data_IF_895325048179
#
_entry.id   IF_895325048179
#
_cell.length_a   1.000
_cell.length_b   1.000
_cell.length_c   1.000
_cell.angle_alpha   90.00
_cell.angle_beta   90.00
_cell.angle_gamma   90.00
#
_symmetry.space_group_name_H-M   'P 1'
#
loop_
_entity.id
_entity.type
_entity.pdbx_description
1 polymer ?
#
# COMPACT_ATOMS: atom_id res chain seq x y z
N UNK A 1 -48.86 51.40 -51.17
CA UNK A 1 -47.93 52.35 -50.44
C UNK A 1 -47.07 50.90 -49.08
N UNK A 2 -45.81 51.81 -49.29
CA UNK A 2 -44.65 51.23 -48.24
C UNK A 2 -44.86 52.51 -47.13
N UNK A 3 -44.79 51.99 -45.71
CA UNK A 3 -44.23 52.41 -44.43
C UNK A 3 -43.19 51.98 -43.86
N UNK A 4 -42.22 52.46 -43.66
CA UNK A 4 -41.27 51.83 -43.30
C UNK A 4 -41.24 51.97 -41.98
N UNK A 5 -40.40 51.13 -40.58
CA UNK A 5 -39.20 52.03 -39.51
C UNK A 5 -39.26 51.04 -38.83
N UNK A 6 -37.69 50.31 -38.41
CA UNK A 6 -36.59 50.07 -37.42
C UNK A 6 -37.14 50.79 -36.08
N UNK A 7 -37.48 49.71 -35.15
CA UNK A 7 -37.14 50.53 -33.47
C UNK A 7 -36.39 49.14 -32.80
N UNK A 8 -35.15 49.78 -32.45
CA UNK A 8 -34.59 48.78 -31.21
C UNK A 8 -34.43 47.53 -30.55
N UNK A 9 -32.70 47.41 -31.21
CA UNK A 9 -32.27 46.71 -29.71
C UNK A 9 -33.10 45.60 -28.58
N UNK A 10 -32.44 44.52 -28.30
CA UNK A 10 -32.17 44.03 -27.03
C UNK A 10 -31.10 42.90 -27.36
N UNK A 11 -29.52 43.39 -26.54
CA UNK A 11 -28.71 42.71 -26.62
C UNK A 11 -29.00 41.33 -25.66
N UNK A 12 -29.33 40.50 -25.71
CA UNK A 12 -29.82 39.27 -24.45
C UNK A 12 -28.11 39.06 -24.19
N UNK A 13 -27.52 39.52 -23.28
CA UNK A 13 -26.33 38.99 -22.14
C UNK A 13 -26.49 37.46 -22.09
N UNK A 14 -25.96 36.52 -22.91
CA UNK A 14 -25.40 35.42 -22.26
C UNK A 14 -24.64 35.29 -21.62
N UNK A 15 -25.56 35.16 -19.79
CA UNK A 15 -24.47 34.76 -19.15
C UNK A 15 -24.31 33.21 -19.47
N UNK A 16 -23.03 32.77 -18.70
CA UNK A 16 -22.85 31.10 -18.76
C UNK A 16 -23.36 30.31 -18.39
N UNK A 17 -24.68 29.54 -18.51
CA UNK A 17 -25.52 28.76 -18.14
C UNK A 17 -24.58 27.42 -17.83
N UNK A 18 -24.73 27.19 -16.82
CA UNK A 18 -24.06 25.21 -16.35
C UNK A 18 -23.17 24.97 -16.69
N UNK A 19 -22.15 24.73 -16.64
CA UNK A 19 -21.31 23.28 -16.95
C UNK A 19 -21.85 22.08 -16.41
N UNK A 20 -22.83 22.01 -17.31
CA UNK A 20 -23.15 20.15 -17.19
C UNK A 20 -21.72 19.76 -18.18
N UNK A 21 -21.48 18.64 -17.09
CA UNK A 21 -20.59 17.72 -18.22
C UNK A 21 -21.20 17.58 -19.31
N UNK A 22 -20.36 17.91 -20.28
CA UNK A 22 -21.03 17.34 -21.76
C UNK A 22 -20.66 16.07 -22.12
N UNK A 23 -20.67 15.37 -21.68
CA UNK A 23 -21.15 13.95 -22.14
C UNK A 23 -21.26 13.73 -23.45
N UNK A 24 -20.60 14.02 -24.26
CA UNK A 24 -20.27 13.52 -25.69
C UNK A 24 -21.38 12.62 -25.71
N UNK A 25 -22.47 12.69 -26.11
CA UNK A 25 -23.84 11.59 -26.60
C UNK A 25 -22.81 10.61 -27.49
N UNK A 26 -22.40 9.47 -26.83
CA UNK A 26 -22.26 8.71 -27.36
C UNK A 26 -23.28 7.76 -28.72
N UNK A 27 -22.94 7.72 -29.80
CA UNK A 27 -23.77 7.03 -30.98
C UNK A 27 -24.45 5.68 -30.56
N UNK A 28 -25.14 5.27 -30.70
CA UNK A 28 -25.91 3.66 -30.23
C UNK A 28 -24.92 3.16 -31.38
N UNK A 29 -24.16 3.53 -32.06
CA UNK A 29 -22.77 2.09 -32.91
C UNK A 29 -21.69 2.33 -32.19
N UNK A 30 -21.64 3.36 -31.30
CA UNK A 30 -20.60 3.78 -30.33
C UNK A 30 -20.51 2.46 -29.15
N UNK A 31 -22.21 3.04 -28.49
CA UNK A 31 -22.53 1.89 -27.50
C UNK A 31 -22.32 0.04 -28.02
N UNK A 32 -22.68 -0.18 -29.06
CA UNK A 32 -22.84 -1.05 -29.36
C UNK A 32 -21.33 -1.59 -29.47
N UNK A 33 -20.54 -1.08 -29.89
CA UNK A 33 -19.07 -1.49 -30.16
C UNK A 33 -18.67 -2.06 -29.26
N UNK A 34 -18.87 -1.00 -27.88
CA UNK A 34 -18.22 -1.09 -26.30
C UNK A 34 -19.35 -2.30 -25.94
N UNK A 35 -20.48 -2.59 -25.99
CA UNK A 35 -20.96 -3.98 -25.52
C UNK A 35 -20.17 -5.09 -26.25
N UNK A 36 -19.94 -4.68 -27.43
CA UNK A 36 -19.10 -6.07 -28.10
C UNK A 36 -18.12 -6.52 -27.26
N UNK A 37 -17.12 -5.30 -27.20
CA UNK A 37 -15.81 -5.49 -26.54
C UNK A 37 -15.66 -5.32 -25.43
N UNK A 38 -16.73 -5.11 -24.54
CA UNK A 38 -16.92 -5.80 -22.99
C UNK A 38 -17.02 -7.25 -22.74
N UNK A 39 -18.09 -7.65 -24.19
CA UNK A 39 -18.14 -9.44 -23.96
C UNK A 39 -17.07 -9.73 -24.44
N UNK A 40 -16.08 -9.56 -25.35
CA UNK A 40 -14.92 -10.27 -25.36
C UNK A 40 -13.68 -10.10 -24.60
N UNK A 41 -13.67 -8.79 -24.15
CA UNK A 41 -12.81 -8.84 -22.58
C UNK A 41 -13.06 -9.66 -21.67
N UNK A 42 -14.47 -10.20 -21.60
CA UNK A 42 -14.89 -10.17 -20.17
C UNK A 42 -15.10 -9.20 -19.03
N UNK A 43 -14.97 -7.69 -19.22
CA UNK A 43 -15.23 -6.35 -18.44
C UNK A 43 -16.34 -6.03 -18.16
N UNK A 44 -17.71 -7.25 -18.15
CA UNK A 44 -18.65 -7.23 -17.51
C UNK A 44 -19.09 -7.65 -16.02
N UNK A 45 -19.77 -6.91 -15.24
CA UNK A 45 -20.21 -7.54 -14.34
C UNK A 45 -20.24 -9.11 -14.67
N UNK A 46 -20.36 -10.27 -13.55
CA UNK A 46 -20.91 -11.62 -13.50
C UNK A 46 -22.01 -11.12 -12.76
N UNK A 47 -22.94 -12.15 -13.41
CA UNK A 47 -24.34 -12.06 -12.34
C UNK A 47 -24.27 -12.84 -10.75
N UNK A 48 -25.23 -11.94 -10.05
CA UNK A 48 -24.53 -12.84 -8.44
C UNK A 48 -24.12 -11.23 -7.66
N UNK A 49 -23.61 -11.78 -6.23
CA UNK A 49 -23.38 -10.85 -5.66
C UNK A 49 -22.07 -10.48 -5.37
N UNK A 50 -21.75 -11.27 -5.86
CA UNK A 50 -19.43 -10.98 -5.63
C UNK A 50 -18.76 -9.59 -6.43
N UNK A 51 -19.67 -9.00 -7.22
CA UNK A 51 -19.69 -7.78 -8.06
C UNK A 51 -18.37 -8.62 -9.02
N UNK A 52 -17.37 -9.06 -9.24
CA UNK A 52 -16.35 -9.78 -9.75
C UNK A 52 -17.02 -9.54 -11.29
N UNK A 53 -15.55 -9.39 -12.19
CA UNK A 53 -16.45 -9.46 -13.86
C UNK A 53 -16.37 -11.03 -13.99
N UNK A 54 -16.45 -11.23 -15.27
CA UNK A 54 -17.00 -12.39 -16.28
C UNK A 54 -15.37 -13.02 -16.57
N UNK A 55 -14.16 -12.22 -16.50
CA UNK A 55 -12.75 -12.75 -16.86
C UNK A 55 -12.31 -13.08 -15.66
N UNK A 56 -12.39 -12.38 -14.10
CA UNK A 56 -12.18 -12.89 -13.08
C UNK A 56 -12.79 -14.03 -12.40
N UNK A 57 -14.10 -14.31 -12.95
CA UNK A 57 -14.98 -15.55 -12.50
C UNK A 57 -14.17 -16.56 -13.70
N UNK A 58 -14.05 -16.32 -14.52
CA UNK A 58 -13.86 -17.51 -15.70
C UNK A 58 -12.70 -16.86 -16.34
N UNK A 59 -10.83 -16.96 -16.19
CA UNK A 59 -10.13 -16.54 -16.86
C UNK A 59 -9.76 -17.56 -17.82
N UNK A 60 -10.01 -18.16 -18.17
CA UNK A 60 -9.92 -19.48 -19.06
C UNK A 60 -10.86 -18.92 -20.39
N UNK A 61 -12.00 -18.48 -19.99
CA UNK A 61 -12.81 -17.92 -21.20
C UNK A 61 -12.35 -17.01 -22.35
N UNK A 62 -11.57 -16.06 -21.25
CA UNK A 62 -11.26 -14.58 -22.23
C UNK A 62 -9.73 -14.51 -22.57
N UNK A 63 -9.38 -13.82 -22.97
CA UNK A 63 -8.21 -13.49 -23.26
C UNK A 63 -7.25 -13.11 -22.48
N UNK A 64 -6.46 -13.56 -21.66
CA UNK A 64 -4.92 -13.38 -21.05
C UNK A 64 -4.71 -11.28 -21.41
N UNK A 65 -5.39 -10.97 -20.21
CA UNK A 65 -4.77 -9.65 -20.28
C UNK A 65 -2.98 -9.93 -19.72
N UNK A 66 -1.60 -9.23 -20.40
CA UNK A 66 -0.64 -9.73 -20.25
C UNK A 66 -0.63 -8.88 -19.36
N UNK A 67 -0.33 -9.62 -17.96
CA UNK A 67 -0.05 -9.48 -16.77
C UNK A 67 1.40 -8.95 -16.79
N UNK A 68 2.27 -7.81 -16.20
CA UNK A 68 3.36 -7.50 -16.22
C UNK A 68 4.52 -8.58 -15.45
N UNK A 69 4.25 -9.86 -15.44
CA UNK A 69 4.70 -10.23 -14.64
C UNK A 69 4.43 -11.99 -15.74
N UNK A 70 6.17 -12.16 -16.04
CA UNK A 70 6.41 -12.86 -17.37
C UNK A 70 5.67 -14.31 -16.92
N UNK A 71 4.84 -15.45 -17.63
CA UNK A 71 4.77 -16.69 -17.16
C UNK A 71 5.96 -17.64 -16.57
N UNK A 72 5.46 -17.88 -15.11
CA UNK A 72 7.27 -18.75 -14.44
C UNK A 72 6.78 -20.18 -15.36
N UNK A 73 7.84 -20.61 -15.71
CA UNK A 73 7.92 -22.34 -16.19
C UNK A 73 7.56 -22.94 -14.94
N UNK A 74 6.71 -23.92 -15.35
CA UNK A 74 6.62 -25.19 -14.25
C UNK A 74 7.77 -25.84 -13.53
N UNK A 75 8.74 -25.49 -14.21
CA UNK A 75 9.68 -26.29 -13.51
C UNK A 75 10.55 -25.24 -12.63
N UNK A 76 10.30 -23.61 -12.79
CA UNK A 76 10.47 -22.55 -11.62
C UNK A 76 9.33 -22.88 -10.88
N UNK A 77 8.37 -22.73 -10.66
CA UNK A 77 7.40 -22.78 -9.40
C UNK A 77 7.51 -24.02 -9.08
N UNK A 78 7.48 -25.44 -9.25
CA UNK A 78 8.15 -26.78 -8.18
C UNK A 78 9.48 -25.97 -7.85
N UNK A 79 10.08 -25.50 -8.42
CA UNK A 79 11.59 -25.03 -7.63
C UNK A 79 11.27 -23.93 -6.36
N UNK A 80 10.37 -23.08 -6.91
CA UNK A 80 10.24 -22.21 -5.76
C UNK A 80 9.24 -22.90 -4.46
N UNK A 81 8.53 -23.79 -4.87
CA UNK A 81 7.84 -24.61 -3.80
C UNK A 81 8.48 -25.58 -3.33
N UNK A 82 9.56 -26.32 -3.91
CA UNK A 82 10.54 -27.01 -3.04
C UNK A 82 11.34 -26.20 -1.92
N UNK A 83 11.68 -25.05 -2.95
CA UNK A 83 12.53 -23.94 -1.59
C UNK A 83 11.67 -23.51 -0.69
N UNK A 84 10.34 -22.90 -0.62
CA UNK A 84 9.43 -22.90 0.21
C UNK A 84 9.09 -23.84 1.42
N UNK A 85 9.07 -24.98 0.72
CA UNK A 85 9.20 -25.99 1.91
C UNK A 85 10.22 -26.55 2.48
N UNK A 86 11.38 -26.61 2.21
CA UNK A 86 12.97 -26.51 2.79
C UNK A 86 12.97 -25.72 3.67
N UNK A 87 12.91 -24.25 3.45
CA UNK A 87 12.93 -23.16 3.86
C UNK A 87 11.79 -22.88 5.34
N UNK A 88 10.85 -23.67 5.25
CA UNK A 88 9.45 -23.83 6.11
C UNK A 88 8.88 -22.22 5.95
N UNK A 89 8.75 -21.74 4.69
CA UNK A 89 7.87 -20.56 4.53
C UNK A 89 7.14 -21.01 4.15
N UNK A 90 6.43 -22.15 4.12
CA UNK A 90 4.95 -22.26 3.85
C UNK A 90 4.13 -22.30 5.30
N UNK A 91 2.66 -22.07 5.38
CA UNK A 91 1.55 -21.17 6.37
C UNK A 91 1.67 -22.91 7.04
N UNK A 92 1.43 -22.57 8.61
CA UNK A 92 1.01 -22.87 9.41
C UNK A 92 -0.31 -24.10 9.38
N UNK A 93 -0.33 -25.02 9.34
CA UNK A 93 -1.85 -25.33 9.48
C UNK A 93 -2.80 -25.15 10.35
N UNK A 94 -4.02 -23.97 10.38
CA UNK A 94 -4.47 -23.40 11.33
C UNK A 94 -4.75 -21.95 11.42
N UNK A 95 -5.27 -20.82 12.63
CA UNK A 95 -5.85 -20.05 12.39
C UNK A 95 -4.37 -19.06 12.72
N UNK A 96 -3.58 -19.52 13.07
CA UNK A 96 -2.32 -18.42 13.50
C UNK A 96 -1.59 -17.63 12.35
N UNK A 97 -1.41 -17.91 11.18
CA UNK A 97 -1.38 -17.32 10.04
C UNK A 97 0.10 -17.33 9.78
N UNK A 98 0.80 -17.86 10.82
CA UNK A 98 2.66 -18.23 11.01
C UNK A 98 2.96 -19.23 10.52
N UNK A 99 4.26 -18.96 9.95
CA UNK A 99 5.38 -19.63 8.97
C UNK A 99 5.73 -20.64 9.95
N UNK A 100 6.14 -22.26 9.25
CA UNK A 100 6.54 -23.28 9.89
C UNK A 100 7.96 -22.46 10.29
N UNK A 101 8.38 -22.18 9.32
CA UNK A 101 10.00 -21.90 10.32
C UNK A 101 9.94 -21.28 11.75
N UNK A 102 8.84 -20.00 11.64
CA UNK A 102 9.09 -19.19 12.88
C UNK A 102 8.16 -20.03 14.36
N UNK A 103 7.44 -20.73 13.85
CA UNK A 103 6.77 -22.32 14.82
C UNK A 103 7.89 -23.24 15.29
N UNK A 104 8.55 -23.50 13.81
CA UNK A 104 8.99 -24.75 14.66
C UNK A 104 10.42 -24.46 13.87
N UNK A 105 11.22 -23.66 14.62
CA UNK A 105 12.62 -22.96 13.85
C UNK A 105 13.74 -24.27 14.49
N UNK A 106 13.52 -25.24 15.06
CA UNK A 106 14.55 -26.34 15.52
C UNK A 106 14.89 -26.96 13.76
N UNK A 107 13.41 -27.04 12.93
CA UNK A 107 13.38 -28.27 11.65
C UNK A 107 13.54 -28.02 10.54
N UNK A 108 13.46 -26.87 10.94
CA UNK A 108 14.13 -25.84 9.62
C UNK A 108 15.23 -24.96 9.30
N UNK A 109 16.26 -24.98 8.47
CA UNK A 109 17.35 -24.54 8.39
C UNK A 109 17.18 -22.65 9.01
N UNK A 110 17.59 -22.30 9.56
CA UNK A 110 18.04 -20.79 9.62
C UNK A 110 18.10 -20.12 8.59
N UNK A 111 17.23 -19.83 7.71
CA UNK A 111 17.14 -18.69 6.31
C UNK A 111 17.76 -17.28 7.14
N UNK A 112 19.21 -17.11 6.66
CA UNK A 112 19.82 -15.98 7.71
C UNK A 112 19.30 -14.81 6.51
N UNK A 113 18.31 -14.14 7.46
CA UNK A 113 16.92 -12.91 6.71
C UNK A 113 16.97 -12.45 8.10
N UNK A 114 18.12 -11.53 8.97
CA UNK A 114 18.34 -10.10 9.48
C UNK A 114 19.25 -10.29 10.19
N UNK A 115 19.80 -9.06 10.31
CA UNK A 115 21.23 -8.77 11.28
C UNK A 115 20.85 -8.72 12.22
N UNK A 116 20.91 -9.60 13.12
CA UNK A 116 20.38 -9.60 14.57
C UNK A 116 21.37 -9.17 15.10
N UNK A 117 20.70 -8.06 16.06
CA UNK A 117 21.85 -7.27 17.16
C UNK A 117 22.38 -8.21 17.85
N UNK A 118 23.12 -8.32 17.93
CA UNK A 118 24.12 -8.99 19.66
C UNK A 118 23.84 -8.38 21.19
N UNK A 119 24.15 -9.22 21.62
CA UNK A 119 23.33 -9.35 22.82
C UNK A 119 23.53 -8.40 23.60
N UNK A 120 25.80 -7.89 23.35
CA UNK A 120 25.81 -6.69 23.87
C UNK A 120 25.63 -5.78 23.32
N UNK A 121 24.92 -5.23 21.80
CA UNK A 121 24.48 -3.85 21.16
C UNK A 121 23.13 -3.96 21.78
N UNK A 122 22.34 -4.98 22.28
CA UNK A 122 20.98 -4.67 22.75
C UNK A 122 21.11 -4.60 24.27
N UNK A 123 22.10 -4.96 25.22
CA UNK A 123 22.56 -4.09 26.70
C UNK A 123 22.87 -2.94 26.61
N UNK A 124 23.14 -2.48 25.39
CA UNK A 124 24.07 -1.27 25.53
C UNK A 124 22.58 -0.24 24.93
N UNK A 125 22.39 -0.42 24.13
CA UNK A 125 20.58 0.22 23.95
C UNK A 125 19.62 0.02 24.95
N UNK A 126 19.45 -0.67 25.69
CA UNK A 126 18.74 -1.06 26.60
C UNK A 126 19.66 0.04 27.59
N UNK A 127 20.86 0.16 27.98
CA UNK A 127 21.22 1.20 29.31
C UNK A 127 21.01 2.31 28.57
N UNK A 128 20.94 2.56 27.48
CA UNK A 128 20.93 4.17 26.62
C UNK A 128 19.43 4.78 27.34
N UNK A 129 18.45 3.68 26.75
CA UNK A 129 17.06 3.70 27.01
C UNK A 129 16.26 3.93 28.41
N UNK A 130 17.23 3.30 28.87
CA UNK A 130 17.17 3.71 30.45
C UNK A 130 17.46 5.01 30.81
N UNK A 131 18.59 5.13 30.90
CA UNK A 131 19.23 6.68 31.24
C UNK A 131 18.56 7.80 30.67
N UNK A 132 18.21 7.42 29.38
CA UNK A 132 17.21 8.77 28.74
C UNK A 132 15.87 8.89 28.54
N UNK A 133 15.32 7.58 29.23
CA UNK A 133 13.98 7.62 29.94
C UNK A 133 13.06 7.29 28.65
N UNK A 134 13.46 6.90 27.91
CA UNK A 134 12.78 6.56 26.73
C UNK A 134 12.21 5.25 26.87
N UNK A 135 12.08 4.49 27.45
CA UNK A 135 11.12 3.16 28.01
C UNK A 135 9.44 3.64 28.24
N UNK A 136 8.96 3.09 27.83
CA UNK A 136 7.01 3.67 27.65
C UNK A 136 6.82 2.95 29.12
N UNK A 137 6.12 4.02 29.75
CA UNK A 137 6.01 3.72 31.62
C UNK A 137 4.92 2.59 31.24
N UNK A 138 4.53 1.95 32.26
CA UNK A 138 3.20 1.22 32.22
C UNK A 138 1.84 1.85 32.02
N UNK A 139 1.21 1.54 31.67
CA UNK A 139 0.04 2.01 31.89
C UNK A 139 -0.44 2.08 30.06
N UNK A 140 -2.10 2.78 29.91
CA UNK A 140 -2.58 2.64 28.47
C UNK A 140 -2.08 3.93 28.00
N UNK A 141 -1.60 5.32 28.06
CA UNK A 141 -1.32 6.28 27.78
C UNK A 141 0.07 5.96 26.74
N UNK A 142 0.89 5.05 26.42
CA UNK A 142 2.08 4.53 25.95
C UNK A 142 3.50 5.83 25.97
N UNK A 143 3.04 6.75 26.88
CA UNK A 143 3.98 7.80 27.09
C UNK A 143 5.42 7.08 27.73
N UNK A 144 6.42 7.91 27.05
CA UNK A 144 7.64 7.49 27.73
C UNK A 144 8.15 7.83 29.19
N UNK A 145 9.12 7.80 29.84
CA UNK A 145 9.51 7.64 31.39
C UNK A 145 9.69 9.37 31.30
N UNK A 146 11.03 9.50 30.11
CA UNK A 146 11.28 11.47 30.13
C UNK A 146 9.89 12.55 29.93
N UNK A 147 8.41 12.23 29.47
CA UNK A 147 7.41 12.68 29.47
C UNK A 147 6.75 12.58 30.70
N UNK A 148 6.59 11.63 31.77
CA UNK A 148 5.83 11.42 33.17
C UNK A 148 7.04 12.33 33.88
N UNK A 149 8.38 12.09 33.75
CA UNK A 149 9.44 12.56 34.81
C UNK A 149 10.57 13.08 33.57
N UNK A 150 10.15 14.57 33.56
CA UNK A 150 11.46 15.11 32.93
C UNK A 150 12.21 15.52 34.14
N UNK A 151 12.07 15.56 35.39
CA UNK A 151 12.86 16.00 36.49
C UNK A 151 13.79 14.60 36.71
N UNK A 152 13.64 13.66 36.39
CA UNK A 152 14.27 12.53 36.60
C UNK A 152 15.06 12.26 35.49
N UNK A 153 15.43 13.02 34.50
CA UNK A 153 15.89 12.70 32.72
C UNK A 153 16.58 14.14 32.15
N UNK A 154 16.55 15.03 32.74
CA UNK A 154 16.88 16.14 32.00
C UNK A 154 18.69 16.27 31.65
N UNK A 155 19.04 15.71 32.57
CA UNK A 155 20.85 15.64 32.34
C UNK A 155 20.82 14.56 31.49
N UNK A 156 20.16 13.54 30.34
CA UNK A 156 20.40 12.77 29.65
C UNK A 156 19.79 13.21 28.84
N UNK A 157 18.34 14.07 28.70
CA UNK A 157 17.87 14.80 27.33
C UNK A 157 18.74 15.46 26.91
N UNK A 158 19.59 16.42 27.32
CA UNK A 158 20.48 17.58 27.45
C UNK A 158 21.64 16.87 26.43
N UNK A 159 21.59 15.84 27.43
CA UNK A 159 23.29 14.96 26.49
C UNK A 159 22.80 14.33 25.27
N UNK A 160 21.71 13.81 24.87
CA UNK A 160 20.94 12.78 23.80
C UNK A 160 20.73 14.20 22.56
N UNK A 161 20.30 14.97 22.86
CA UNK A 161 19.97 16.56 22.21
C UNK A 161 21.52 16.93 21.50
N UNK A 162 22.54 17.29 22.59
CA UNK A 162 23.72 17.47 22.36
C UNK A 162 24.46 16.29 21.01
N UNK A 163 24.54 15.33 21.58
CA UNK A 163 24.74 14.05 20.58
C UNK A 163 24.18 13.94 19.13
N UNK A 164 22.91 14.35 19.13
CA UNK A 164 22.00 14.03 17.99
C UNK A 164 22.27 14.94 16.96
N UNK A 165 22.67 16.61 17.30
CA UNK A 165 23.11 17.57 16.62
C UNK A 165 24.60 17.52 16.07
N UNK A 166 25.07 16.80 16.65
CA UNK A 166 27.15 16.64 16.42
C UNK A 166 27.06 15.14 15.05
N UNK A 167 25.97 14.18 15.27
CA UNK A 167 26.07 13.34 14.64
C UNK A 167 25.00 13.65 12.49
N UNK A 168 24.10 14.42 13.02
CA UNK A 168 23.41 15.72 11.89
C UNK A 168 24.49 16.34 11.30
N UNK A 169 25.33 16.77 12.36
CA UNK A 169 26.63 17.41 11.33
C UNK A 169 27.01 16.97 10.70
N UNK A 170 27.45 15.63 10.52
CA UNK A 170 28.66 14.67 10.36
C UNK A 170 28.19 13.62 8.77
N UNK A 171 26.95 13.97 8.58
CA UNK A 171 26.38 13.04 7.52
C UNK A 171 27.15 13.97 6.24
N UNK A 172 28.24 13.82 5.17
CA UNK A 172 28.56 14.12 4.25
C UNK A 172 27.38 14.01 3.34
N UNK A 173 26.83 14.86 2.67
CA UNK A 173 25.94 14.69 1.50
C UNK A 173 26.56 14.42 0.39
N UNK A 174 26.91 12.71 -0.01
CA UNK A 174 27.25 12.39 -1.79
C UNK A 174 26.23 11.72 -2.23
#
# INVERSE_FOLDING_TARGET
>A
MKLKSTLIVLSLIAAPAFASDQAISKTRQQVQAELTQAMQSGDMLASGESGLTLKQLNPRAYPATATAQSPKSREQVRAELEQAIRSGEMLAAGESGAKLNELMSRRYPVVEAKSYKTRDQVKSELARAIREGELVAVGEDGRKLNEIYPDRYHAAHHAAVATNVDTSAKDPQF
#
